data_IF_423179407690
#
_entry.id   IF_423179407690
#
_cell.length_a   1.000
_cell.length_b   1.000
_cell.length_c   1.000
_cell.angle_alpha   90.00
_cell.angle_beta   90.00
_cell.angle_gamma   90.00
#
_symmetry.space_group_name_H-M   'P 1'
#
loop_
_entity.id
_entity.type
_entity.pdbx_description
1 polymer ?
#
# COMPACT_ATOMS: atom_id res chain seq x y z
N UNK A 1 0.32 -19.12 60.53
CA UNK A 1 -1.05 -17.70 60.23
C UNK A 1 -2.18 -18.50 59.33
N UNK A 2 -2.92 -18.84 59.11
CA UNK A 2 -3.75 -19.64 58.92
C UNK A 2 -4.81 -18.55 57.76
N UNK A 3 -4.64 -18.19 56.36
CA UNK A 3 -4.76 -17.29 55.61
C UNK A 3 -6.57 -17.77 55.28
N UNK A 4 -7.57 -16.84 55.43
CA UNK A 4 -8.76 -16.99 55.26
C UNK A 4 -9.19 -17.72 54.11
N UNK A 5 -9.75 -19.16 53.86
CA UNK A 5 -10.37 -19.76 52.83
C UNK A 5 -10.73 -18.79 51.84
N UNK A 6 -11.46 -18.17 51.81
CA UNK A 6 -11.86 -16.55 50.95
C UNK A 6 -10.65 -16.24 50.09
N UNK A 7 -9.67 -15.86 50.80
CA UNK A 7 -8.27 -14.94 50.13
C UNK A 7 -7.63 -16.15 48.45
N UNK A 8 -8.09 -17.34 49.18
CA UNK A 8 -7.09 -18.33 48.58
C UNK A 8 -8.26 -18.46 47.20
N UNK A 9 -9.70 -18.57 47.66
CA UNK A 9 -10.47 -19.26 47.08
C UNK A 9 -10.16 -17.66 45.67
N UNK A 10 -10.73 -16.38 45.95
CA UNK A 10 -10.44 -15.53 45.21
C UNK A 10 -9.06 -15.19 44.74
N UNK A 11 -8.13 -15.45 44.95
CA UNK A 11 -7.04 -15.44 43.87
C UNK A 11 -6.73 -16.39 42.85
N UNK A 12 -7.09 -18.02 43.75
CA UNK A 12 -7.62 -19.14 42.78
C UNK A 12 -8.57 -19.20 41.23
N UNK A 13 -9.48 -18.09 41.72
CA UNK A 13 -10.69 -17.48 40.67
C UNK A 13 -10.20 -16.68 39.93
N UNK A 14 -9.29 -15.65 40.19
CA UNK A 14 -8.50 -14.65 39.30
C UNK A 14 -7.42 -15.51 38.54
N UNK A 15 -6.88 -16.07 38.78
CA UNK A 15 -5.76 -16.99 38.21
C UNK A 15 -6.81 -17.76 36.69
N UNK A 16 -7.55 -18.27 36.80
CA UNK A 16 -8.74 -18.99 36.53
C UNK A 16 -9.13 -18.15 35.16
N UNK A 17 -9.73 -16.80 35.55
CA UNK A 17 -10.12 -15.73 34.63
C UNK A 17 -9.36 -15.64 33.64
N UNK A 18 -7.97 -15.03 34.19
CA UNK A 18 -6.59 -14.61 33.93
C UNK A 18 -6.36 -15.47 32.70
N UNK A 19 -6.27 -16.84 32.75
CA UNK A 19 -6.06 -17.97 32.10
C UNK A 19 -6.79 -18.17 31.03
N UNK A 20 -8.01 -17.80 31.11
CA UNK A 20 -9.38 -18.00 30.11
C UNK A 20 -9.20 -17.11 28.95
N UNK A 21 -9.30 -15.99 29.57
CA UNK A 21 -9.19 -14.79 28.74
C UNK A 21 -7.78 -14.54 27.92
N UNK A 22 -6.48 -14.99 28.54
CA UNK A 22 -5.23 -15.43 27.67
C UNK A 22 -5.50 -16.27 26.75
N UNK A 23 -6.07 -17.58 26.53
CA UNK A 23 -6.81 -18.84 25.68
C UNK A 23 -7.30 -17.64 24.67
N UNK A 24 -8.81 -16.81 25.57
CA UNK A 24 -9.35 -16.65 24.14
C UNK A 24 -9.07 -15.69 23.55
N UNK A 25 -8.14 -14.57 23.76
CA UNK A 25 -6.98 -13.69 23.18
C UNK A 25 -6.09 -14.75 22.40
N UNK A 26 -5.38 -15.20 22.86
CA UNK A 26 -4.89 -15.91 22.19
C UNK A 26 -5.03 -16.45 20.55
N UNK A 27 -6.80 -17.12 21.02
CA UNK A 27 -7.36 -18.19 19.79
C UNK A 27 -7.76 -17.12 18.90
N UNK A 28 -8.40 -15.62 19.24
CA UNK A 28 -8.99 -14.94 18.34
C UNK A 28 -7.25 -13.83 17.61
N UNK A 29 -6.41 -14.07 18.02
CA UNK A 29 -4.92 -13.58 17.11
C UNK A 29 -4.35 -14.79 16.12
N UNK A 30 -5.07 -16.12 16.42
CA UNK A 30 -4.85 -17.45 15.49
C UNK A 30 -5.67 -16.98 14.61
N UNK A 31 -6.81 -16.48 14.83
CA UNK A 31 -8.24 -16.55 13.81
C UNK A 31 -7.80 -15.61 12.49
N UNK A 32 -7.11 -16.17 11.45
CA UNK A 32 -6.90 -15.29 10.49
C UNK A 32 -8.14 -14.01 9.88
N UNK A 33 -9.22 -14.60 9.33
CA UNK A 33 -10.29 -14.20 9.57
C UNK A 33 -10.88 -12.86 10.09
N UNK A 34 -10.77 -13.07 11.39
CA UNK A 34 -10.97 -12.16 12.69
C UNK A 34 -10.09 -11.24 12.59
N UNK A 35 -8.48 -11.47 12.31
CA UNK A 35 -7.81 -10.14 11.98
C UNK A 35 -8.01 -9.74 10.74
N UNK A 36 -8.67 -9.91 9.39
CA UNK A 36 -8.71 -9.35 8.36
C UNK A 36 -10.06 -8.28 8.52
N UNK A 37 -11.06 -8.79 9.04
CA UNK A 37 -12.00 -8.05 9.33
C UNK A 37 -11.50 -6.96 10.35
N UNK A 38 -10.98 -7.22 11.62
CA UNK A 38 -10.57 -6.36 12.40
C UNK A 38 -9.91 -4.87 11.50
N UNK A 39 -9.10 -5.37 10.88
CA UNK A 39 -8.03 -4.78 9.49
C UNK A 39 -9.17 -3.97 8.68
N UNK A 40 -9.91 -4.67 7.90
CA UNK A 40 -11.10 -3.73 7.50
C UNK A 40 -11.89 -2.54 7.81
N UNK A 41 -12.23 -3.18 8.92
CA UNK A 41 -12.65 -2.23 9.84
C UNK A 41 -11.78 -0.84 10.14
N UNK A 42 -10.31 -0.89 10.91
CA UNK A 42 -9.99 -0.04 11.07
C UNK A 42 -9.91 0.99 9.65
N UNK A 43 -9.60 0.36 8.29
CA UNK A 43 -8.56 0.71 7.20
C UNK A 43 -10.01 1.63 6.69
N UNK A 44 -11.49 1.21 7.16
CA UNK A 44 -12.25 2.07 6.31
C UNK A 44 -12.40 3.38 7.24
N UNK A 45 -11.61 4.00 8.09
CA UNK A 45 -11.96 4.82 9.08
C UNK A 45 -10.50 5.92 8.50
N UNK A 46 -9.32 5.11 7.72
CA UNK A 46 -8.47 5.61 6.60
C UNK A 46 -8.70 5.87 5.27
N UNK A 47 -9.18 7.15 4.66
CA UNK A 47 -9.43 7.13 3.33
C UNK A 47 -8.46 6.10 2.48
N UNK A 48 -6.69 6.81 2.46
CA UNK A 48 -5.68 5.93 2.03
C UNK A 48 -5.93 4.17 2.18
N UNK A 49 -5.99 4.22 3.64
CA UNK A 49 -6.26 2.41 3.49
C UNK A 49 -6.86 1.83 3.15
N UNK A 50 -8.40 1.85 3.40
CA UNK A 50 -9.56 1.66 2.27
C UNK A 50 -9.34 1.50 0.86
N UNK A 51 -8.89 2.85 0.30
CA UNK A 51 -8.07 2.66 -1.07
C UNK A 51 -7.04 1.24 -1.63
N UNK A 52 -6.29 1.55 -0.75
CA UNK A 52 -5.05 0.36 -0.94
C UNK A 52 -5.72 -1.29 -0.74
N UNK A 53 -6.61 -0.96 0.56
CA UNK A 53 -7.48 -1.98 0.94
C UNK A 53 -8.46 -3.00 -0.29
N UNK A 54 -9.04 -2.08 -1.35
CA UNK A 54 -10.08 -2.05 -2.29
C UNK A 54 -9.06 -2.70 -3.24
N UNK A 55 -7.85 -1.76 -3.99
CA UNK A 55 -6.71 -2.21 -4.97
C UNK A 55 -6.31 -3.34 -4.68
N UNK A 56 -5.83 -3.97 -3.22
CA UNK A 56 -5.65 -5.96 -3.19
C UNK A 56 -6.60 -6.04 -3.83
N UNK A 57 -7.64 -5.71 -2.89
CA UNK A 57 -8.70 -6.95 -3.06
C UNK A 57 -9.93 -7.15 -4.50
N UNK A 58 -9.60 -6.11 -5.38
CA UNK A 58 -10.16 -6.02 -6.46
C UNK A 58 -8.71 -6.37 -7.88
N UNK A 59 -7.68 -6.34 -7.45
CA UNK A 59 -6.11 -6.63 -8.29
C UNK A 59 -5.91 -5.65 -8.79
N UNK A 60 -6.52 -4.59 -8.57
CA UNK A 60 -6.13 -2.75 -9.39
C UNK A 60 -4.55 -2.67 -9.09
N UNK A 61 -4.62 -1.41 -10.10
CA UNK A 61 -3.64 -0.58 -10.09
C UNK A 61 -3.17 0.42 -9.53
N UNK A 62 -2.41 1.16 -8.62
CA UNK A 62 -2.87 2.20 -8.25
C UNK A 62 -1.73 3.25 -8.49
N UNK A 63 -1.87 4.62 -9.06
CA UNK A 63 -1.27 5.70 -9.30
C UNK A 63 -0.75 6.37 -7.71
N UNK A 64 0.22 6.40 -7.91
CA UNK A 64 1.52 6.78 -6.73
C UNK A 64 1.86 8.26 -6.94
N UNK A 65 1.62 9.30 -5.96
CA UNK A 65 2.34 10.57 -6.69
C UNK A 65 3.11 10.78 -5.47
N UNK A 66 4.49 11.08 -5.45
CA UNK A 66 5.75 11.52 -4.33
C UNK A 66 5.64 13.06 -4.27
N UNK A 67 5.86 13.45 -3.16
CA UNK A 67 6.34 15.04 -2.73
C UNK A 67 7.88 15.47 -3.81
N UNK A 68 8.26 14.73 -4.37
CA UNK A 68 9.35 14.77 -5.28
C UNK A 68 8.93 14.75 -6.54
N UNK A 69 7.76 14.77 -6.87
CA UNK A 69 7.09 14.54 -7.95
C UNK A 69 7.39 13.25 -8.81
N UNK A 70 7.97 12.69 -8.23
CA UNK A 70 8.07 11.00 -9.10
C UNK A 70 6.84 10.42 -8.39
N UNK A 71 6.11 9.18 -10.05
CA UNK A 71 5.36 9.09 -10.05
C UNK A 71 5.52 7.39 -10.27
N UNK A 72 4.45 6.61 -9.45
CA UNK A 72 4.65 4.80 -9.48
C UNK A 72 3.49 4.43 -9.94
N UNK A 73 3.34 4.10 -10.92
CA UNK A 73 2.15 2.86 -11.33
C UNK A 73 2.37 1.42 -10.84
N UNK A 74 1.49 0.71 -10.07
CA UNK A 74 1.45 -0.43 -9.94
C UNK A 74 0.39 -1.19 -9.13
N UNK A 75 0.72 -2.82 -8.48
CA UNK A 75 0.18 -3.76 -7.69
C UNK A 75 0.72 -3.33 -6.23
N UNK A 76 -0.44 -3.12 -4.95
CA UNK A 76 0.28 -2.99 -3.72
C UNK A 76 0.97 -4.35 -3.53
N UNK A 77 1.61 -4.34 -2.80
CA UNK A 77 2.39 -5.80 -2.30
C UNK A 77 1.77 -6.14 -1.32
N UNK A 78 1.58 -5.42 -0.40
CA UNK A 78 1.04 -5.77 0.70
C UNK A 78 0.22 -4.82 1.52
N UNK A 79 -0.98 -5.44 2.47
CA UNK A 79 -1.15 -4.95 3.23
C UNK A 79 -0.45 -3.70 4.16
N UNK A 80 -0.67 -2.62 4.86
CA UNK A 80 0.23 -2.13 5.91
C UNK A 80 -0.13 -2.94 7.20
N UNK A 81 1.57 -3.90 7.43
CA UNK A 81 0.81 -5.01 8.43
C UNK A 81 1.78 -4.36 10.09
N UNK A 82 1.20 -4.23 10.80
CA UNK A 82 1.09 -4.23 12.84
C UNK A 82 2.61 -3.42 13.14
N UNK A 83 3.94 -3.05 12.27
CA UNK A 83 4.75 -2.20 12.75
C UNK A 83 4.55 -0.71 13.13
N UNK A 84 3.32 -0.04 14.27
CA UNK A 84 3.42 1.08 14.59
C UNK A 84 4.37 2.14 14.43
N UNK A 85 5.40 2.02 14.22
CA UNK A 85 6.55 2.97 13.98
C UNK A 85 7.01 3.38 12.27
N UNK A 86 6.32 2.41 11.68
CA UNK A 86 7.13 2.75 9.91
C UNK A 86 5.22 2.57 8.93
N UNK A 87 4.92 4.03 8.65
CA UNK A 87 4.24 3.63 8.11
C UNK A 87 4.72 3.92 6.34
N UNK A 88 4.63 2.51 5.82
CA UNK A 88 5.64 2.61 4.43
C UNK A 88 4.41 2.29 3.32
N UNK A 89 4.47 2.13 2.00
CA UNK A 89 4.02 1.61 1.16
C UNK A 89 4.82 0.93 0.31
N UNK A 90 4.48 -0.36 0.13
CA UNK A 90 5.14 -1.45 -1.27
C UNK A 90 4.19 -1.29 -2.37
N UNK A 91 5.11 -1.25 -3.14
CA UNK A 91 4.40 -1.45 -4.94
C UNK A 91 5.33 -2.03 -5.82
N UNK A 92 4.49 -2.90 -6.27
CA UNK A 92 5.51 -4.24 -7.43
C UNK A 92 5.00 -2.68 -8.62
N UNK A 93 5.79 -1.95 -9.21
CA UNK A 93 6.10 -1.33 -10.55
C UNK A 93 5.32 -1.82 -11.29
N UNK A 94 4.61 -1.37 -12.18
CA UNK A 94 4.01 -1.62 -13.35
C UNK A 94 4.64 -0.46 -14.44
N UNK A 95 4.76 0.95 -14.05
CA UNK A 95 5.00 2.09 -15.05
C UNK A 95 5.26 2.82 -13.92
N UNK A 96 6.28 3.85 -13.88
CA UNK A 96 6.79 4.92 -13.25
C UNK A 96 7.40 5.60 -14.48
N UNK A 97 7.20 7.32 -14.13
CA UNK A 97 7.98 8.56 -14.35
C UNK A 97 7.68 9.64 -12.86
N UNK A 98 7.34 11.02 -13.91
CA UNK A 98 7.03 12.22 -12.93
C UNK A 98 6.19 13.06 -13.41
N UNK A 99 6.11 13.72 -12.70
CA UNK A 99 5.37 15.50 -13.11
C UNK A 99 5.70 15.90 -13.47
N UNK A 100 5.56 16.76 -14.69
CA UNK A 100 6.18 18.14 -15.20
C UNK A 100 6.44 19.13 -14.24
N UNK A 101 7.45 19.73 -13.88
CA UNK A 101 7.50 21.10 -12.55
C UNK A 101 6.31 21.87 -13.22
N UNK A 102 6.20 22.39 -14.18
CA UNK A 102 5.26 23.88 -14.43
C UNK A 102 4.03 23.40 -14.67
N UNK A 103 3.28 22.07 -15.72
CA UNK A 103 2.27 21.45 -16.07
C UNK A 103 1.63 20.56 -15.09
N UNK A 104 2.37 19.91 -14.57
CA UNK A 104 2.54 18.95 -13.64
C UNK A 104 1.68 17.69 -14.23
N UNK A 105 1.54 17.45 -15.51
CA UNK A 105 1.47 16.01 -16.24
C UNK A 105 2.45 15.38 -16.13
N UNK A 106 1.65 14.17 -15.95
CA UNK A 106 2.58 12.78 -15.71
C UNK A 106 3.25 12.64 -17.35
N UNK A 107 4.36 12.08 -17.21
CA UNK A 107 5.58 11.55 -17.91
C UNK A 107 5.97 10.50 -17.53
N UNK A 108 5.82 9.40 -18.29
CA UNK A 108 6.12 7.56 -18.44
C UNK A 108 7.37 8.10 -18.36
N UNK A 109 8.06 7.16 -17.89
CA UNK A 109 9.51 6.95 -18.24
C UNK A 109 10.25 5.60 -17.86
N UNK A 110 9.28 4.71 -17.17
CA UNK A 110 10.09 3.52 -17.29
C UNK A 110 8.46 2.62 -16.91
N UNK A 111 8.62 1.61 -18.39
CA UNK A 111 7.95 0.51 -18.43
C UNK A 111 8.26 -1.08 -17.54
N UNK A 112 8.09 -1.21 -16.63
CA UNK A 112 8.14 -2.39 -15.69
C UNK A 112 7.55 -3.53 -16.37
N UNK A 113 6.61 -3.64 -16.97
CA UNK A 113 5.65 -4.28 -17.40
C UNK A 113 6.39 -5.49 -18.78
N UNK A 114 7.31 -4.11 -19.48
CA UNK A 114 7.40 -4.28 -20.90
C UNK A 114 9.20 -5.21 -20.32
N UNK A 115 9.47 -5.24 -19.69
CA UNK A 115 10.68 -6.00 -19.08
C UNK A 115 10.30 -7.17 -18.73
N UNK A 116 9.03 -7.02 -17.89
CA UNK A 116 9.04 -8.55 -16.89
C UNK A 116 8.43 -9.69 -18.43
N UNK A 117 7.15 -9.13 -19.47
CA UNK A 117 7.47 -9.55 -20.33
C UNK A 117 8.61 -10.21 -21.19
N UNK A 118 9.65 -8.78 -21.69
CA UNK A 118 10.93 -9.41 -22.66
C UNK A 118 11.88 -10.38 -21.47
N UNK A 119 11.56 -10.43 -20.81
CA UNK A 119 12.30 -11.61 -19.65
C UNK A 119 12.00 -13.37 -19.19
N UNK A 120 10.86 -12.39 -19.01
CA UNK A 120 9.88 -13.61 -18.78
C UNK A 120 9.81 -14.09 -17.00
N UNK A 121 9.73 -13.17 -16.64
CA UNK A 121 9.31 -12.97 -14.92
C UNK A 121 8.06 -12.66 -14.80
N UNK A 122 7.53 -13.67 -13.97
CA UNK A 122 6.61 -13.73 -13.52
C UNK A 122 6.44 -13.24 -12.03
N UNK A 123 5.22 -13.94 -11.13
CA UNK A 123 5.30 -14.03 -9.66
C UNK A 123 6.25 -14.89 -9.27
N UNK A 124 6.43 -16.65 -9.50
CA UNK A 124 6.74 -17.02 -9.35
C UNK A 124 8.71 -17.42 -9.93
N UNK A 125 9.10 -16.43 -11.00
CA UNK A 125 10.13 -17.22 -11.59
C UNK A 125 11.54 -16.99 -11.04
N UNK A 126 12.38 -17.70 -11.60
CA UNK A 126 13.56 -18.03 -11.24
C UNK A 126 14.55 -17.25 -11.85
N UNK A 127 15.56 -16.40 -11.91
CA UNK A 127 16.49 -16.28 -10.35
C UNK A 127 15.58 -14.78 -10.04
N UNK A 128 15.05 -14.26 -11.09
CA UNK A 128 14.20 -12.84 -10.73
C UNK A 128 12.77 -12.80 -10.54
N UNK A 129 11.45 -12.57 -10.20
CA UNK A 129 10.45 -12.45 -9.82
C UNK A 129 9.61 -10.96 -9.62
N UNK A 130 8.76 -10.57 -9.66
CA UNK A 130 8.25 -9.51 -9.27
C UNK A 130 8.14 -8.63 -7.84
N UNK A 131 8.41 -9.76 -6.98
CA UNK A 131 9.17 -9.05 -5.40
C UNK A 131 10.18 -8.34 -5.88
N UNK A 132 11.36 -8.47 -6.31
CA UNK A 132 12.38 -8.14 -6.57
C UNK A 132 12.45 -6.65 -7.05
N UNK A 133 11.34 -6.20 -7.80
CA UNK A 133 11.09 -5.13 -8.27
C UNK A 133 10.16 -4.32 -7.91
N UNK A 134 9.97 -4.77 -6.12
CA UNK A 134 8.95 -3.77 -5.14
C UNK A 134 10.18 -2.53 -4.93
N UNK A 135 9.43 -1.84 -5.21
CA UNK A 135 9.27 0.03 -4.16
C UNK A 135 8.79 -0.12 -2.99
N UNK A 136 9.63 0.14 -1.83
CA UNK A 136 9.16 0.38 -0.64
C UNK A 136 9.34 2.25 -0.36
N UNK A 137 8.27 2.76 0.08
CA UNK A 137 8.47 4.57 0.30
C UNK A 137 7.56 4.88 1.34
N UNK A 138 8.43 5.78 2.21
CA UNK A 138 7.53 6.18 3.48
C UNK A 138 6.39 6.91 3.32
N UNK A 139 5.43 6.27 3.78
CA UNK A 139 4.00 7.39 3.79
C UNK A 139 4.52 8.57 3.78
N UNK A 140 4.73 9.56 4.60
CA UNK A 140 4.93 10.64 4.58
C UNK A 140 5.68 11.58 3.50
N UNK A 141 6.05 11.04 2.40
CA UNK A 141 6.55 11.15 1.22
C UNK A 141 5.64 10.88 -0.05
N UNK A 142 4.46 10.28 0.39
CA UNK A 142 3.48 10.31 -0.38
C UNK A 142 2.31 11.34 -0.77
N UNK A 143 2.25 11.91 -2.11
CA UNK A 143 1.74 13.25 -1.92
C UNK A 143 -0.11 12.70 -2.05
N UNK A 144 -0.05 12.09 -3.02
CA UNK A 144 -1.44 10.90 -3.19
C UNK A 144 -1.50 9.80 -4.01
N UNK A 145 -2.77 9.09 -3.65
CA UNK A 145 -2.31 8.02 -4.28
C UNK A 145 -4.32 7.71 -5.30
N UNK A 146 -4.35 7.28 -5.65
CA UNK A 146 -5.68 6.77 -6.63
C UNK A 146 -5.59 5.33 -7.07
N UNK A 147 -6.94 5.16 -7.26
CA UNK A 147 -6.82 3.56 -8.49
C UNK A 147 -7.13 4.16 -9.62
N UNK A 148 -5.85 3.19 -10.42
CA UNK A 148 -5.64 3.59 -11.74
C UNK A 148 -6.38 1.86 -12.50
N UNK A 149 -6.93 2.82 -13.58
CA UNK A 149 -7.36 1.52 -14.69
C UNK A 149 -6.59 1.70 -16.03
N UNK A 150 -5.89 1.30 -16.80
CA UNK A 150 -5.17 1.26 -18.03
C UNK A 150 -5.71 1.75 -18.98
N UNK A 151 -7.05 1.29 -19.82
CA UNK A 151 -7.40 1.24 -20.61
C UNK A 151 -8.31 2.62 -20.66
N UNK A 152 -8.92 3.36 -19.25
CA UNK A 152 -8.95 4.66 -19.10
C UNK A 152 -8.09 5.48 -19.24
N UNK A 153 -6.81 4.79 -18.57
CA UNK A 153 -5.38 6.01 -18.89
C UNK A 153 -5.10 6.39 -20.66
N UNK A 154 -5.30 5.24 -21.05
CA UNK A 154 -4.93 5.66 -22.85
C UNK A 154 -5.91 6.93 -23.53
N UNK A 155 -7.04 6.86 -22.63
CA UNK A 155 -7.88 8.40 -23.48
C UNK A 155 -8.11 9.24 -22.75
N UNK A 156 -7.26 9.62 -21.68
CA UNK A 156 -7.07 10.98 -20.85
C UNK A 156 -6.51 12.19 -21.62
N UNK A 157 -5.80 11.63 -22.50
CA UNK A 157 -5.11 12.54 -23.43
C UNK A 157 -5.94 13.57 -24.48
N UNK A 158 -7.24 12.44 -24.93
CA UNK A 158 -8.19 12.92 -25.53
C UNK A 158 -9.14 14.02 -24.76
N UNK A 159 -9.04 13.64 -23.67
CA UNK A 159 -10.05 14.80 -22.69
C UNK A 159 -9.29 15.98 -21.81
N UNK A 160 -8.04 16.04 -22.48
CA UNK A 160 -6.92 16.34 -21.47
C UNK A 160 -7.29 18.41 -22.22
N UNK A 161 -6.74 19.19 -21.82
CA UNK A 161 -6.54 20.50 -22.27
C UNK A 161 -5.52 20.77 -23.16
N UNK A 162 -5.41 21.14 -23.70
CA UNK A 162 -3.94 21.50 -24.99
C UNK A 162 -2.66 21.96 -23.97
N UNK A 163 -1.59 21.53 -24.03
CA UNK A 163 -0.95 22.02 -23.51
C UNK A 163 -0.70 23.45 -23.89
N UNK A 164 -0.28 24.37 -22.98
CA UNK A 164 0.05 25.93 -23.59
C UNK A 164 1.85 25.61 -23.94
N UNK A 165 1.97 26.48 -25.68
CA UNK A 165 2.88 26.41 -26.34
C UNK A 165 3.66 27.11 -25.61
N UNK A 166 5.15 26.34 -25.22
CA UNK A 166 6.37 26.48 -24.83
C UNK A 166 6.89 28.05 -25.30
N UNK A 167 6.61 29.01 -24.92
CA UNK A 167 7.43 30.43 -25.24
C UNK A 167 8.81 30.19 -25.71
N UNK A 168 9.69 30.11 -26.95
CA UNK A 168 10.66 30.03 -27.13
C UNK A 168 11.25 31.13 -26.79
N UNK A 169 11.90 31.17 -25.58
CA UNK A 169 12.73 31.87 -25.28
C UNK A 169 13.87 32.04 -26.30
N UNK A 170 14.13 33.35 -26.97
CA UNK A 170 15.35 32.98 -27.96
C UNK A 170 16.32 33.34 -27.23
N UNK A 171 16.92 32.02 -27.49
CA UNK A 171 18.31 31.79 -26.90
C UNK A 171 18.98 33.07 -26.78
N UNK A 172 19.72 33.04 -25.28
CA UNK A 172 20.49 34.41 -24.82
C UNK A 172 22.07 33.98 -25.22
N UNK A 173 22.78 34.75 -26.42
CA UNK A 173 23.49 34.55 -27.26
C UNK A 173 24.90 34.57 -26.12
#
# INVERSE_FOLDING_TARGET
MSYPLFFVLSMAMAVWLAIEQGNSAKRALENNEERQKAYREMAAQDGIESLLLQAIDEGQLIFVTLKSRKVYIGYVAAPRMEHHDTQQLAIISYISGYRDKNTLRYHEQHRYFVLYLSQDITADSVPLNFGHFRHVMPMDQVEGVSLFDTETYKSFDDFSTPEPAKEDKPGSA
#
